data_IF_389735684229
#
_entry.id   IF_389735684229
#
_cell.length_a   1.000
_cell.length_b   1.000
_cell.length_c   1.000
_cell.angle_alpha   90.00
_cell.angle_beta   90.00
_cell.angle_gamma   90.00
#
_symmetry.space_group_name_H-M   'P 1'
#
loop_
_entity.id
_entity.type
_entity.pdbx_description
1 polymer ?
#
# COMPACT_ATOMS: atom_id res chain seq x y z
N UNK A 1 47.41 63.41 -25.04
CA UNK A 1 46.54 62.04 -25.84
C UNK A 1 46.55 60.89 -25.00
N UNK A 2 45.32 60.77 -24.44
CA UNK A 2 44.93 59.68 -23.40
C UNK A 2 44.39 58.47 -24.21
N UNK A 3 44.98 57.47 -24.47
CA UNK A 3 44.13 56.19 -24.96
C UNK A 3 43.44 55.73 -24.07
N UNK A 4 41.63 55.59 -24.25
CA UNK A 4 40.69 55.04 -23.30
C UNK A 4 41.10 53.52 -23.81
N UNK A 5 41.43 52.48 -23.14
CA UNK A 5 41.11 51.04 -23.70
C UNK A 5 39.53 50.49 -23.19
N UNK A 6 38.22 50.75 -23.41
CA UNK A 6 37.66 49.70 -22.94
C UNK A 6 37.21 48.53 -23.36
N UNK A 7 37.51 47.58 -22.08
CA UNK A 7 37.69 46.03 -22.00
C UNK A 7 36.00 45.45 -21.87
N UNK A 8 35.21 44.83 -23.03
CA UNK A 8 34.26 44.27 -23.14
C UNK A 8 34.38 42.78 -22.50
N UNK A 9 33.56 43.06 -21.53
CA UNK A 9 33.39 41.49 -20.58
C UNK A 9 32.33 41.21 -21.42
N UNK A 10 32.45 40.02 -22.20
CA UNK A 10 31.57 39.42 -22.82
C UNK A 10 30.88 37.92 -21.82
N UNK A 11 30.13 38.39 -21.19
CA UNK A 11 29.26 37.41 -20.21
C UNK A 11 28.34 36.42 -20.99
N UNK A 12 29.05 35.13 -21.27
CA UNK A 12 28.62 33.66 -21.66
C UNK A 12 27.70 33.10 -20.33
N UNK A 13 26.51 33.40 -20.53
CA UNK A 13 24.92 32.33 -20.18
C UNK A 13 25.57 30.95 -20.52
N UNK A 14 25.44 30.42 -19.89
CA UNK A 14 25.83 29.01 -19.70
C UNK A 14 24.29 28.37 -19.53
N UNK A 15 23.31 28.13 -20.28
CA UNK A 15 22.03 27.47 -20.46
C UNK A 15 22.08 26.10 -19.51
N UNK A 16 21.73 26.01 -18.78
CA UNK A 16 21.78 24.74 -17.80
C UNK A 16 20.36 24.05 -18.54
N UNK A 17 20.88 23.10 -19.82
CA UNK A 17 20.28 22.16 -19.86
C UNK A 17 19.87 21.12 -18.89
N UNK A 18 18.46 21.09 -17.97
CA UNK A 18 17.81 19.85 -17.14
C UNK A 18 17.95 19.07 -18.16
N UNK A 19 18.30 17.77 -17.56
CA UNK A 19 17.94 16.70 -18.55
C UNK A 19 16.61 15.74 -17.60
N UNK A 20 15.86 16.17 -17.68
CA UNK A 20 14.58 15.10 -17.20
C UNK A 20 15.15 14.17 -17.69
N UNK A 21 15.48 12.87 -16.98
CA UNK A 21 15.34 11.48 -16.61
C UNK A 21 14.00 11.12 -17.19
N UNK A 22 13.95 10.89 -18.07
CA UNK A 22 12.10 10.09 -18.22
C UNK A 22 12.90 8.72 -17.60
N UNK A 23 12.27 8.63 -16.33
CA UNK A 23 12.07 7.31 -16.13
C UNK A 23 11.29 6.32 -17.07
N UNK A 24 11.94 5.22 -17.47
CA UNK A 24 11.05 4.15 -18.03
C UNK A 24 10.52 3.42 -17.41
N UNK A 25 9.01 3.77 -17.58
CA UNK A 25 8.06 2.96 -16.69
C UNK A 25 8.01 1.65 -17.67
N UNK A 26 8.11 0.42 -16.55
CA UNK A 26 8.31 -0.84 -16.77
C UNK A 26 7.49 -1.02 -17.73
N UNK A 27 6.87 -2.10 -18.69
CA UNK A 27 5.62 -2.15 -19.34
C UNK A 27 5.08 -3.65 -19.19
N UNK A 28 3.93 -3.06 -18.48
CA UNK A 28 2.99 -4.31 -18.05
C UNK A 28 2.96 -5.40 -18.84
N UNK A 29 3.46 -7.02 -17.95
CA UNK A 29 3.30 -8.28 -18.74
C UNK A 29 2.08 -8.82 -18.39
N UNK A 30 1.69 -9.36 -19.15
CA UNK A 30 0.58 -10.68 -18.96
C UNK A 30 1.02 -11.38 -18.08
N UNK A 31 -0.19 -11.68 -17.09
CA UNK A 31 0.14 -12.94 -15.78
C UNK A 31 -0.53 -13.78 -15.96
N UNK A 32 -0.08 -15.30 -15.48
CA UNK A 32 -1.32 -16.39 -14.99
C UNK A 32 -0.77 -16.42 -13.86
N UNK A 33 -1.32 -16.96 -12.66
CA UNK A 33 -0.65 -17.31 -11.55
C UNK A 33 -2.11 -18.08 -10.34
N UNK A 34 -1.42 -19.62 -9.88
CA UNK A 34 -2.35 -20.18 -9.24
C UNK A 34 -2.62 -19.66 -7.70
N UNK A 35 -3.44 -20.05 -7.10
CA UNK A 35 -4.01 -19.57 -5.91
C UNK A 35 -2.85 -19.41 -4.94
N UNK A 36 -1.95 -19.87 -4.94
CA UNK A 36 -0.73 -19.95 -3.67
C UNK A 36 0.60 -19.40 -4.41
N UNK A 37 0.44 -18.81 -5.58
CA UNK A 37 1.76 -18.05 -6.53
C UNK A 37 1.40 -16.83 -6.48
N UNK A 38 2.38 -16.29 -6.45
CA UNK A 38 2.96 -15.13 -6.03
C UNK A 38 3.98 -14.22 -4.90
N UNK A 39 3.81 -13.11 -4.56
CA UNK A 39 4.96 -12.59 -3.59
C UNK A 39 4.26 -12.67 -2.04
N UNK A 40 4.29 -13.86 -1.50
CA UNK A 40 3.80 -14.54 -0.32
C UNK A 40 4.66 -13.62 0.62
N UNK A 41 4.31 -12.94 1.91
CA UNK A 41 4.88 -12.20 2.75
C UNK A 41 4.21 -12.52 4.27
N UNK A 42 4.81 -12.35 5.30
CA UNK A 42 4.63 -12.81 6.86
C UNK A 42 4.19 -11.44 7.35
N UNK A 43 3.09 -10.77 7.71
CA UNK A 43 2.93 -9.41 8.55
C UNK A 43 3.76 -9.54 9.62
N UNK A 44 4.51 -8.57 10.08
CA UNK A 44 5.33 -8.18 11.42
C UNK A 44 4.58 -8.39 12.83
N UNK A 45 3.64 -8.11 12.86
CA UNK A 45 2.66 -7.59 14.14
C UNK A 45 1.96 -9.27 14.32
N UNK A 46 2.09 -9.81 15.78
CA UNK A 46 1.55 -11.25 16.01
C UNK A 46 -0.01 -11.01 16.30
N UNK A 47 -1.00 -11.79 15.91
CA UNK A 47 -0.01 -13.33 15.44
C UNK A 47 0.11 -12.70 14.10
N UNK A 48 0.87 -13.88 13.00
CA UNK A 48 1.29 -12.86 12.15
C UNK A 48 1.03 -14.10 11.10
N UNK A 49 -0.23 -12.86 10.56
CA UNK A 49 -1.15 -13.53 9.39
C UNK A 49 0.23 -13.50 8.12
N UNK A 50 -0.40 -14.04 6.86
CA UNK A 50 0.45 -13.90 5.77
C UNK A 50 -0.67 -13.18 4.67
N UNK A 51 -0.19 -12.38 3.40
CA UNK A 51 -0.72 -12.43 2.28
C UNK A 51 0.17 -12.75 1.14
N UNK A 52 -0.61 -12.81 -0.05
CA UNK A 52 0.22 -12.88 -1.01
C UNK A 52 -0.37 -12.00 -2.38
N UNK A 53 0.94 -11.05 -2.67
CA UNK A 53 0.73 -9.86 -3.40
C UNK A 53 1.15 -10.75 -4.79
N UNK A 54 -0.32 -10.44 -5.64
CA UNK A 54 -0.24 -10.92 -7.16
C UNK A 54 0.15 -9.95 -8.21
N UNK A 55 -0.31 -9.16 -8.08
CA UNK A 55 -0.47 -8.05 -9.32
C UNK A 55 0.30 -6.73 -8.70
N UNK A 56 1.19 -6.39 -9.25
CA UNK A 56 1.96 -5.22 -8.61
C UNK A 56 2.84 -4.65 -9.26
N UNK A 57 3.50 -3.17 -9.42
CA UNK A 57 4.65 -2.40 -10.05
C UNK A 57 5.86 -3.42 -10.43
N UNK A 58 6.08 -4.20 -9.11
CA UNK A 58 7.47 -5.08 -9.09
C UNK A 58 7.06 -6.27 -9.51
N UNK A 59 5.89 -7.23 -9.24
CA UNK A 59 5.18 -8.71 -9.82
C UNK A 59 4.99 -8.85 -11.46
N UNK A 60 4.91 -7.40 -11.83
CA UNK A 60 4.47 -7.61 -13.49
C UNK A 60 4.31 -6.41 -14.34
N UNK A 61 4.82 -5.20 -13.37
CA UNK A 61 4.81 -4.34 -14.36
C UNK A 61 3.44 -3.37 -13.97
N UNK A 62 2.42 -3.54 -13.28
CA UNK A 62 0.97 -2.80 -12.76
C UNK A 62 1.29 -1.50 -12.91
N UNK A 63 0.59 -0.82 -13.73
CA UNK A 63 0.70 0.87 -13.68
C UNK A 63 -0.43 1.42 -12.47
N UNK A 64 -1.16 0.46 -12.81
CA UNK A 64 -3.09 1.02 -12.10
C UNK A 64 -3.97 0.00 -11.12
N UNK A 65 -3.00 -0.73 -11.09
CA UNK A 65 -3.82 -2.11 -10.10
C UNK A 65 -2.94 -2.55 -9.46
N UNK A 66 -3.42 -2.91 -8.23
CA UNK A 66 -2.30 -4.19 -7.22
C UNK A 66 -3.39 -4.88 -6.32
N UNK A 67 -3.38 -6.13 -6.85
CA UNK A 67 -4.32 -7.02 -6.47
C UNK A 67 -3.57 -8.34 -5.27
N UNK A 68 -4.03 -8.96 -4.62
CA UNK A 68 -3.51 -9.69 -3.90
C UNK A 68 -4.77 -10.66 -3.33
N UNK A 69 -4.02 -11.77 -1.74
CA UNK A 69 -4.92 -11.97 -0.91
C UNK A 69 -4.71 -12.17 0.19
N UNK A 70 -5.18 -12.41 1.28
CA UNK A 70 -5.42 -12.72 2.82
C UNK A 70 -5.90 -13.79 3.48
N UNK A 71 -5.34 -14.03 4.12
CA UNK A 71 -6.16 -14.67 5.65
C UNK A 71 -6.02 -13.55 6.86
N UNK A 72 -7.31 -13.46 7.05
CA UNK A 72 -7.62 -12.91 8.21
C UNK A 72 -8.27 -14.19 9.59
N UNK A 73 -7.33 -14.41 10.29
CA UNK A 73 -7.28 -15.85 11.47
C UNK A 73 -8.34 -14.95 12.40
N UNK A 74 -9.08 -16.18 12.80
CA UNK A 74 -10.13 -15.78 14.13
C UNK A 74 -9.74 -14.76 15.12
N UNK A 75 -10.55 -13.56 15.56
CA UNK A 75 -10.36 -12.89 16.07
C UNK A 75 -9.47 -11.58 15.94
N UNK A 76 -8.75 -11.97 14.44
CA UNK A 76 -7.66 -10.91 14.23
C UNK A 76 -8.72 -9.54 13.13
N UNK A 77 -7.98 -8.67 12.92
CA UNK A 77 -8.85 -7.67 11.87
C UNK A 77 -7.49 -6.53 11.47
N UNK A 78 -8.06 -6.22 10.20
CA UNK A 78 -7.30 -5.33 9.51
C UNK A 78 -7.60 -3.57 10.25
N UNK A 79 -6.72 -3.21 10.95
CA UNK A 79 -7.09 -2.30 12.35
C UNK A 79 -7.72 -1.19 11.09
N UNK A 80 -8.17 0.53 11.91
CA UNK A 80 -9.48 0.94 11.41
C UNK A 80 -7.92 2.01 10.94
N UNK A 81 -8.20 1.96 9.62
CA UNK A 81 -6.97 2.31 8.76
C UNK A 81 -8.17 3.59 7.29
N UNK A 82 -7.27 4.27 6.69
CA UNK A 82 -7.57 4.91 5.31
C UNK A 82 -6.98 5.24 4.50
N UNK A 83 -6.62 4.89 2.86
CA UNK A 83 -6.32 4.97 2.24
C UNK A 83 -6.01 6.25 1.42
N UNK A 84 -4.94 6.75 0.93
CA UNK A 84 -4.69 8.45 0.52
C UNK A 84 -4.30 8.22 -1.03
N UNK A 85 -5.63 8.29 -1.54
CA UNK A 85 -5.67 8.54 -3.14
C UNK A 85 -6.08 7.21 -3.81
N UNK A 86 -5.95 6.15 -3.00
CA UNK A 86 -6.40 4.99 -3.70
C UNK A 86 -8.08 4.41 -3.42
N UNK A 87 -8.64 4.12 -4.26
CA UNK A 87 -9.94 3.50 -4.02
C UNK A 87 -9.26 1.41 -3.53
N UNK A 88 -10.35 1.13 -3.01
CA UNK A 88 -10.38 -0.05 -2.30
C UNK A 88 -11.46 -0.99 -2.49
N UNK A 89 -11.31 -2.27 -3.27
CA UNK A 89 -12.32 -3.55 -3.39
C UNK A 89 -11.67 -4.52 -2.50
N UNK A 90 -12.73 -4.96 -1.31
CA UNK A 90 -12.62 -6.38 -0.27
C UNK A 90 -13.53 -7.26 -0.59
N UNK A 91 -13.20 -8.09 -1.68
CA UNK A 91 -14.05 -9.65 -1.75
C UNK A 91 -14.04 -10.80 -0.82
N UNK A 92 -14.69 -11.26 -0.22
CA UNK A 92 -14.98 -12.46 0.57
C UNK A 92 -15.01 -13.31 -0.19
N UNK A 93 -14.21 -14.53 -0.34
CA UNK A 93 -13.97 -15.57 -1.02
C UNK A 93 -14.95 -16.39 0.04
N UNK A 94 -13.89 -16.66 1.46
CA UNK A 94 -14.44 -17.43 2.40
C UNK A 94 -14.75 -16.98 3.77
N UNK A 95 -15.68 -17.03 4.69
CA UNK A 95 -15.71 -16.89 5.69
C UNK A 95 -17.14 -15.81 5.61
N UNK A 96 -16.76 -15.38 7.08
CA UNK A 96 -17.61 -14.07 7.36
C UNK A 96 -16.32 -12.88 7.76
N UNK A 97 -17.43 -11.83 7.72
CA UNK A 97 -16.11 -10.43 8.33
C UNK A 97 -17.47 -9.16 8.88
N UNK A 98 -17.37 -8.82 9.89
CA UNK A 98 -17.76 -7.61 10.25
C UNK A 98 -16.93 -6.09 9.76
N UNK A 99 -17.20 -5.51 9.15
CA UNK A 99 -17.00 -4.69 8.64
C UNK A 99 -17.42 -3.24 9.06
N UNK A 100 -16.73 -2.37 9.46
CA UNK A 100 -17.16 -0.83 9.85
C UNK A 100 -16.49 0.16 8.44
N UNK A 101 -17.17 0.77 7.80
CA UNK A 101 -17.12 1.99 6.71
C UNK A 101 -17.53 3.07 6.94
N UNK A 102 -16.85 4.06 7.13
CA UNK A 102 -17.27 5.33 7.59
C UNK A 102 -18.10 5.33 8.65
N UNK A 103 -19.69 5.65 8.65
CA UNK A 103 -20.39 5.11 9.63
C UNK A 103 -20.91 4.26 9.31
N UNK A 104 -20.78 3.73 8.61
CA UNK A 104 -21.60 2.40 8.48
C UNK A 104 -21.02 1.00 9.28
N UNK A 105 -21.38 -0.11 9.82
CA UNK A 105 -21.55 -1.17 10.25
C UNK A 105 -22.37 -2.04 9.63
N UNK A 106 -21.84 -3.34 9.23
CA UNK A 106 -22.14 -4.55 8.67
C UNK A 106 -21.34 -6.02 8.56
N UNK A 107 -21.88 -6.99 8.85
CA UNK A 107 -21.38 -8.49 8.47
C UNK A 107 -21.80 -8.80 7.00
N UNK A 108 -20.70 -9.02 6.71
CA UNK A 108 -20.21 -9.56 5.12
C UNK A 108 -20.38 -11.00 5.57
N UNK A 109 -20.71 -12.09 4.07
CA UNK A 109 -20.21 -13.47 4.08
C UNK A 109 -19.93 -13.75 2.80
N UNK A 110 -19.07 -14.81 2.66
CA UNK A 110 -18.74 -15.76 1.31
C UNK A 110 -19.59 -14.71 0.04
N UNK A 111 -19.13 -14.14 -1.07
CA UNK A 111 -19.63 -13.75 -2.24
C UNK A 111 -19.40 -12.10 -1.65
N UNK A 112 -19.62 -11.66 -0.39
CA UNK A 112 -19.95 -9.79 -0.14
C UNK A 112 -18.57 -9.48 -0.90
N UNK A 113 -19.09 -8.36 -0.68
CA UNK A 113 -18.15 -7.14 -0.96
C UNK A 113 -17.97 -5.54 -0.83
N UNK A 114 -17.15 -5.28 -0.77
CA UNK A 114 -16.61 -4.15 0.46
C UNK A 114 -16.31 -2.90 -1.12
N UNK A 115 -16.44 -1.68 -1.51
CA UNK A 115 -16.22 -0.56 -2.11
C UNK A 115 -15.37 0.54 -1.01
N UNK A 116 -14.30 0.40 -1.00
CA UNK A 116 -13.84 2.03 -0.28
C UNK A 116 -13.17 2.68 -0.96
N UNK A 117 -13.94 3.76 -0.85
CA UNK A 117 -13.71 5.12 -1.24
C UNK A 117 -12.27 5.80 -0.85
N UNK A 118 -11.52 5.92 -1.64
CA UNK A 118 -10.23 7.18 -1.03
C UNK A 118 -10.84 7.90 -0.13
N UNK A 119 -9.60 8.22 0.68
CA UNK A 119 -9.98 8.58 2.27
C UNK A 119 -11.03 8.60 3.36
N UNK A 120 -11.40 7.06 2.97
CA UNK A 120 -12.87 6.19 3.92
C UNK A 120 -12.05 5.69 4.80
N UNK A 121 -13.10 5.84 6.61
CA UNK A 121 -12.15 5.12 7.28
C UNK A 121 -12.57 3.47 6.86
N UNK A 122 -11.47 2.38 7.11
CA UNK A 122 -12.47 1.62 7.39
C UNK A 122 -11.96 0.21 7.93
N UNK A 123 -12.19 -0.20 8.68
CA UNK A 123 -11.86 -1.89 9.61
C UNK A 123 -12.14 -2.89 9.15
N UNK A 124 -11.56 -3.97 8.87
CA UNK A 124 -12.50 -5.49 8.72
C UNK A 124 -12.14 -6.59 9.67
N UNK A 125 -12.99 -6.96 10.63
CA UNK A 125 -12.91 -8.07 11.65
C UNK A 125 -13.43 -9.34 10.79
N UNK A 126 -12.45 -10.02 11.46
CA UNK A 126 -13.23 -12.03 11.62
C UNK A 126 -13.66 -12.01 13.10
N UNK A 127 -14.67 -11.63 13.50
CA UNK A 127 -15.57 -12.88 14.46
C UNK A 127 -16.69 -13.22 14.24
N UNK A 128 -15.59 -14.62 13.74
CA UNK A 128 -15.80 -16.11 13.41
C UNK A 128 -14.96 -16.91 14.33
N UNK A 129 -15.29 -18.26 13.98
CA UNK A 129 -14.21 -19.27 14.47
C UNK A 129 -13.41 -19.93 13.70
N UNK A 130 -13.39 -19.56 12.19
CA UNK A 130 -12.82 -19.86 11.24
C UNK A 130 -11.86 -18.85 10.34
N UNK A 131 -10.88 -19.01 9.98
CA UNK A 131 -10.23 -18.32 8.77
C UNK A 131 -11.29 -17.89 7.79
N UNK A 132 -10.86 -16.26 7.35
CA UNK A 132 -11.84 -15.75 6.25
C UNK A 132 -10.59 -15.84 5.38
N UNK A 133 -11.54 -15.76 4.11
CA UNK A 133 -9.94 -15.23 2.97
C UNK A 133 -10.78 -13.89 1.94
N UNK A 134 -10.05 -13.51 1.76
CA UNK A 134 -10.10 -12.18 1.10
C UNK A 134 -8.96 -11.83 0.47
N UNK A 135 -9.96 -11.54 -0.76
CA UNK A 135 -9.10 -10.97 -2.19
C UNK A 135 -9.14 -8.81 -2.09
N UNK A 136 -8.23 -8.85 -2.29
CA UNK A 136 -8.22 -7.31 -2.14
C UNK A 136 -7.40 -6.42 -3.80
N UNK A 137 -7.98 -5.63 -4.09
CA UNK A 137 -7.58 -4.80 -4.84
C UNK A 137 -7.80 -3.45 -4.97
N UNK A 138 -6.44 -2.62 -5.42
CA UNK A 138 -5.99 -1.49 -5.07
C UNK A 138 -6.44 -0.84 -6.49
N UNK A 139 -6.74 0.29 -6.65
CA UNK A 139 -7.12 1.25 -8.04
C UNK A 139 -5.55 1.85 -8.90
N UNK A 140 -4.76 2.15 -7.76
CA UNK A 140 -3.34 2.11 -7.96
C UNK A 140 -2.36 1.82 -7.38
N UNK A 141 -1.50 1.68 -7.59
CA UNK A 141 0.10 1.37 -7.20
C UNK A 141 -0.04 2.17 -5.89
N UNK A 142 0.77 1.72 -4.52
CA UNK A 142 1.00 2.45 -3.24
C UNK A 142 0.94 1.74 -2.04
N UNK A 143 -0.34 1.09 -1.63
CA UNK A 143 -0.21 0.75 -0.59
C UNK A 143 0.35 -0.98 -0.52
N UNK A 144 0.55 -1.29 -1.60
CA UNK A 144 1.54 -2.63 -1.54
C UNK A 144 3.03 -1.94 -0.92
N UNK A 145 3.62 -1.04 -0.81
CA UNK A 145 4.97 -0.07 -0.31
C UNK A 145 4.72 -0.76 1.49
N UNK A 146 3.91 -0.31 1.84
CA UNK A 146 3.44 0.07 2.91
C UNK A 146 3.50 -1.75 3.58
N UNK A 147 2.56 -2.48 2.55
CA UNK A 147 2.28 -4.10 2.98
C UNK A 147 4.05 -4.71 3.16
N UNK A 148 4.62 -4.56 2.18
CA UNK A 148 6.34 -4.57 2.27
C UNK A 148 7.00 -4.39 3.27
N UNK A 149 6.61 -2.89 3.48
CA UNK A 149 7.42 -2.43 4.75
C UNK A 149 7.35 -3.01 5.71
N UNK A 150 5.66 -3.38 6.20
CA UNK A 150 5.44 -4.06 7.22
C UNK A 150 5.37 -5.34 7.57
N UNK A 151 5.97 -6.27 6.52
CA UNK A 151 5.78 -7.62 6.69
C UNK A 151 7.89 -8.29 6.01
N UNK A 152 7.70 -9.19 6.30
CA UNK A 152 8.92 -10.12 6.05
C UNK A 152 8.69 -10.91 4.89
N UNK A 153 10.18 -11.65 4.28
CA UNK A 153 9.49 -13.25 3.82
C UNK A 153 9.58 -14.35 4.11
N UNK A 154 8.82 -15.27 3.53
CA UNK A 154 8.72 -16.52 4.85
C UNK A 154 9.69 -17.21 5.59
N UNK A 155 10.97 -16.95 4.79
CA UNK A 155 12.14 -17.53 5.78
C UNK A 155 12.79 -16.32 6.47
N UNK A 156 12.31 -14.89 6.95
CA UNK A 156 13.18 -14.42 7.84
C UNK A 156 12.72 -14.35 9.13
N UNK A 157 13.08 -13.60 9.68
CA UNK A 157 13.09 -13.17 11.25
C UNK A 157 11.67 -12.32 11.34
N UNK A 158 10.60 -12.68 11.82
CA UNK A 158 9.50 -11.70 12.34
C UNK A 158 9.99 -10.67 13.33
N UNK A 159 9.98 -9.81 13.07
CA UNK A 159 10.14 -8.87 14.55
C UNK A 159 9.28 -7.43 13.90
N UNK A 160 8.47 -6.88 15.12
CA UNK A 160 7.37 -6.33 15.01
C UNK A 160 8.30 -4.50 15.00
N UNK A 161 7.88 -3.82 14.27
CA UNK A 161 8.01 -2.06 14.05
C UNK A 161 8.15 -1.36 14.95
N UNK A 162 8.59 -0.49 15.34
CA UNK A 162 8.38 0.61 16.29
C UNK A 162 7.16 1.23 15.86
N UNK A 163 6.77 2.42 16.46
CA UNK A 163 5.51 3.21 16.11
C UNK A 163 6.22 4.33 14.83
N UNK A 164 7.16 4.40 15.21
CA UNK A 164 8.07 6.02 14.49
C UNK A 164 8.06 4.45 13.02
N UNK A 165 8.40 3.60 12.81
CA UNK A 165 8.52 2.88 11.76
C UNK A 165 7.68 2.54 11.64
N UNK A 166 6.45 2.20 11.82
CA UNK A 166 5.02 1.86 11.35
C UNK A 166 4.61 3.03 10.53
N UNK A 167 4.31 4.35 11.23
CA UNK A 167 4.09 5.92 10.87
C UNK A 167 5.49 6.12 9.26
N UNK A 168 6.33 6.05 8.84
CA UNK A 168 7.46 5.64 8.21
C UNK A 168 6.70 4.90 6.95
N UNK A 169 6.39 3.71 7.20
CA UNK A 169 5.70 2.39 5.70
C UNK A 169 4.00 3.40 5.55
N UNK A 170 3.60 3.92 6.73
CA UNK A 170 2.39 4.51 6.46
C UNK A 170 2.74 5.83 5.42
N UNK A 171 3.05 5.77 5.58
CA UNK A 171 3.61 7.36 4.37
C UNK A 171 4.27 6.68 2.98
N UNK A 172 4.82 5.90 3.17
CA UNK A 172 5.43 5.11 2.19
C UNK A 172 4.17 4.57 0.96
N UNK A 173 3.28 3.87 1.50
CA UNK A 173 2.41 3.07 1.37
C UNK A 173 0.80 3.82 0.84
N UNK A 174 0.82 5.28 1.59
CA UNK A 174 -0.46 6.63 1.35
C UNK A 174 -1.43 5.52 2.19
N UNK A 175 -1.36 5.67 3.39
CA UNK A 175 -2.27 5.08 4.28
C UNK A 175 -1.84 5.73 6.09
N UNK A 176 -2.91 5.89 6.31
CA UNK A 176 -3.06 6.32 8.11
C UNK A 176 -3.62 5.27 8.92
N UNK A 177 -3.66 4.90 9.65
CA UNK A 177 -4.12 3.93 10.72
C UNK A 177 -4.43 4.91 11.78
N UNK A 178 -5.83 5.00 12.82
CA UNK A 178 -6.44 5.55 13.30
C UNK A 178 -5.46 5.83 14.78
N UNK A 179 -5.23 4.74 15.16
CA UNK A 179 -3.95 5.10 16.43
C UNK A 179 -2.86 5.63 15.71
N UNK A 180 -2.46 6.11 15.28
CA UNK A 180 -1.24 6.60 14.58
C UNK A 180 -1.28 8.00 14.26
N UNK A 181 -2.73 8.40 13.99
CA UNK A 181 -3.27 9.56 13.58
C UNK A 181 -2.70 10.92 14.49
N UNK A 182 -1.51 11.57 14.00
CA UNK A 182 -1.60 13.03 15.62
C UNK A 182 -2.41 13.07 15.42
N UNK A 183 -2.58 13.20 17.17
CA UNK A 183 -3.38 13.44 17.85
C UNK A 183 -2.65 14.99 18.31
N UNK A 184 -2.84 16.19 18.09
CA UNK A 184 -2.27 17.39 18.44
C UNK A 184 -2.41 18.02 19.90
N UNK A 185 -3.29 16.91 20.82
CA UNK A 185 -3.60 16.84 21.94
C UNK A 185 -2.86 15.67 23.26
N UNK A 186 -2.18 15.12 22.44
CA UNK A 186 -1.40 14.18 23.40
C UNK A 186 0.00 14.42 23.15
#
# INVERSE_FOLDING_TARGET
>A
MAVLLVALCVFQTRSAQSSSATTSQAVPKPLLLEKNEGERRIWREPPPGDFILKVSPINNGSQHLVMGTEDITPGDEFPTHKHLGQDEIIYIEKGAVRVHLGDQERDLHAGGTVFIPAYTWVSVKNAGTEAVSVVFVFSAPGFENYMRCDSVLPNEKVTPLSPQEQKACGREGHVIYKDFEDNPKK
#
